data_IF_647574115122
#
_entry.id   IF_647574115122
#
_cell.length_a   1.000
_cell.length_b   1.000
_cell.length_c   1.000
_cell.angle_alpha   90.00
_cell.angle_beta   90.00
_cell.angle_gamma   90.00
#
_symmetry.space_group_name_H-M   'P 1'
#
loop_
_entity.id
_entity.type
_entity.pdbx_description
1 polymer ?
#
# COMPACT_ATOMS: atom_id res chain seq x y z
N UNK A 1 -24.50 -26.58 77.38
CA UNK A 1 -23.26 -26.16 76.92
C UNK A 1 -22.17 -26.98 76.46
N UNK A 2 -22.27 -27.04 75.12
CA UNK A 2 -21.06 -27.68 74.44
C UNK A 2 -21.75 -27.54 73.00
N UNK A 3 -21.63 -26.51 71.97
CA UNK A 3 -21.82 -25.99 70.91
C UNK A 3 -20.91 -26.90 69.84
N UNK A 4 -20.96 -27.19 68.82
CA UNK A 4 -20.44 -27.87 68.08
C UNK A 4 -20.47 -27.53 66.25
N UNK A 5 -20.47 -26.38 65.99
CA UNK A 5 -20.35 -25.57 64.51
C UNK A 5 -20.62 -27.05 63.55
N UNK A 6 -21.61 -26.07 62.75
CA UNK A 6 -21.33 -27.07 61.42
C UNK A 6 -20.20 -26.42 60.64
N UNK A 7 -19.81 -27.46 59.99
CA UNK A 7 -18.86 -28.07 58.93
C UNK A 7 -19.07 -27.05 57.38
N UNK A 8 -19.12 -26.16 56.79
CA UNK A 8 -19.38 -25.60 56.05
C UNK A 8 -18.64 -26.11 55.18
N UNK A 9 -18.83 -26.53 53.99
CA UNK A 9 -18.16 -27.27 53.28
C UNK A 9 -17.79 -26.00 51.66
N UNK A 10 -16.39 -25.57 51.94
CA UNK A 10 -16.63 -24.67 50.61
C UNK A 10 -17.31 -25.80 49.45
N UNK A 11 -18.32 -25.04 49.04
CA UNK A 11 -18.88 -24.85 47.54
C UNK A 11 -17.91 -25.16 46.25
N UNK A 12 -17.21 -25.39 46.10
CA UNK A 12 -16.08 -25.28 45.02
C UNK A 12 -16.81 -25.16 43.62
N UNK A 13 -17.62 -23.67 43.47
CA UNK A 13 -18.05 -23.72 41.94
C UNK A 13 -17.28 -22.76 40.93
N UNK A 14 -16.39 -22.94 40.76
CA UNK A 14 -15.51 -21.88 39.00
C UNK A 14 -15.42 -23.62 38.42
N UNK A 15 -16.15 -24.23 38.53
CA UNK A 15 -16.20 -25.09 36.90
C UNK A 15 -17.18 -24.63 35.98
N UNK A 16 -16.49 -23.36 35.31
CA UNK A 16 -17.44 -22.98 33.75
C UNK A 16 -16.72 -21.57 33.58
N UNK A 17 -15.46 -21.79 32.78
CA UNK A 17 -15.14 -20.56 31.98
C UNK A 17 -14.84 -21.19 30.41
N UNK A 18 -15.55 -22.73 29.78
CA UNK A 18 -14.92 -22.69 28.37
C UNK A 18 -15.09 -21.53 27.72
N UNK A 19 -15.44 -20.30 27.68
CA UNK A 19 -15.62 -19.45 26.81
C UNK A 19 -14.53 -18.82 25.97
N UNK A 20 -13.34 -18.81 26.59
CA UNK A 20 -12.07 -18.27 25.58
C UNK A 20 -11.41 -19.05 24.23
N UNK A 21 -12.15 -20.06 23.99
CA UNK A 21 -12.14 -20.66 22.85
C UNK A 21 -12.16 -20.37 21.12
N UNK A 22 -13.63 -20.25 22.08
CA UNK A 22 -14.26 -19.29 20.90
C UNK A 22 -13.88 -18.20 20.00
N UNK A 23 -13.75 -17.20 21.03
CA UNK A 23 -12.98 -15.81 20.54
C UNK A 23 -11.79 -15.96 19.55
N UNK A 24 -10.76 -16.22 20.32
CA UNK A 24 -9.33 -16.87 19.16
C UNK A 24 -9.69 -17.11 17.88
N UNK A 25 -10.85 -18.30 17.66
CA UNK A 25 -11.29 -18.76 16.06
C UNK A 25 -11.76 -17.04 15.74
N UNK A 26 -12.54 -16.65 16.39
CA UNK A 26 -13.30 -15.77 15.07
C UNK A 26 -12.42 -14.60 15.00
N UNK A 27 -11.42 -13.76 16.06
CA UNK A 27 -10.41 -13.00 15.64
C UNK A 27 -9.04 -13.94 14.82
N UNK A 28 -8.83 -14.98 14.50
CA UNK A 28 -8.00 -15.35 13.77
C UNK A 28 -8.74 -15.64 12.33
N UNK A 29 -10.12 -15.90 12.20
CA UNK A 29 -10.91 -15.60 11.03
C UNK A 29 -10.76 -13.76 10.31
N UNK A 30 -10.90 -12.90 11.28
CA UNK A 30 -10.47 -11.33 11.09
C UNK A 30 -9.36 -11.54 10.30
N UNK A 31 -8.36 -11.78 10.94
CA UNK A 31 -6.94 -11.34 10.57
C UNK A 31 -6.60 -11.96 8.78
N UNK A 32 -7.42 -12.93 8.90
CA UNK A 32 -7.13 -14.07 7.63
C UNK A 32 -7.74 -12.98 6.51
N UNK A 33 -9.05 -12.38 7.16
CA UNK A 33 -9.39 -11.26 5.62
C UNK A 33 -9.19 -9.71 5.26
N UNK A 34 -8.30 -9.41 6.69
CA UNK A 34 -7.47 -8.51 6.65
C UNK A 34 -6.57 -9.01 5.92
N UNK A 35 -6.03 -9.30 5.73
CA UNK A 35 -4.67 -10.29 5.26
C UNK A 35 -4.82 -10.45 3.91
N UNK A 36 -6.46 -11.08 3.24
CA UNK A 36 -6.64 -11.24 1.97
C UNK A 36 -6.70 -10.17 1.56
N UNK A 37 -7.54 -8.98 2.44
CA UNK A 37 -7.91 -7.33 1.67
C UNK A 37 -6.33 -6.84 1.21
N UNK A 38 -5.30 -6.95 2.47
CA UNK A 38 -4.18 -6.40 2.38
C UNK A 38 -3.37 -6.68 0.46
N UNK A 39 -3.59 -7.98 0.57
CA UNK A 39 -3.15 -8.51 -0.71
C UNK A 39 -3.76 -7.93 -1.80
N UNK A 40 -5.17 -8.06 -1.84
CA UNK A 40 -5.55 -7.66 -3.49
C UNK A 40 -5.51 -5.91 -3.30
N UNK A 41 -5.41 -5.32 -2.16
CA UNK A 41 -4.99 -3.72 -2.51
C UNK A 41 -3.92 -3.96 -2.98
N UNK A 42 -2.69 -4.51 -2.44
CA UNK A 42 -1.14 -4.61 -2.63
C UNK A 42 -1.06 -4.41 -4.38
N UNK A 43 -2.09 -5.65 -4.87
CA UNK A 43 -1.69 -6.17 -6.15
C UNK A 43 -2.43 -5.08 -6.92
N UNK A 44 -3.73 -4.52 -6.81
CA UNK A 44 -4.45 -3.55 -7.64
C UNK A 44 -3.29 -2.31 -7.66
N UNK A 45 -2.65 -2.14 -5.95
CA UNK A 45 -1.75 -0.40 -6.18
C UNK A 45 -0.25 -0.89 -7.35
N UNK A 46 0.10 -1.78 -7.05
CA UNK A 46 0.70 -2.40 -8.24
C UNK A 46 0.03 -2.41 -9.81
N UNK A 47 -0.89 -3.24 -10.04
CA UNK A 47 -1.23 -3.23 -11.21
C UNK A 47 -1.45 -1.39 -11.37
N UNK A 48 -2.12 -0.71 -11.20
CA UNK A 48 -2.43 0.75 -11.08
C UNK A 48 -0.68 1.62 -11.68
N UNK A 49 0.05 1.30 -10.37
CA UNK A 49 1.39 1.49 -10.63
C UNK A 49 1.88 1.46 -12.41
N UNK A 50 2.04 -0.21 -12.37
CA UNK A 50 2.15 -0.48 -14.03
C UNK A 50 1.54 -0.15 -15.16
N UNK A 51 0.44 0.55 -14.92
CA UNK A 51 0.06 1.03 -16.15
C UNK A 51 0.53 2.18 -15.89
N UNK A 52 0.35 2.94 -15.37
CA UNK A 52 0.92 4.70 -14.83
C UNK A 52 2.68 4.56 -15.37
N UNK A 53 3.32 3.80 -15.29
CA UNK A 53 4.56 3.38 -15.77
C UNK A 53 4.25 3.37 -17.29
N UNK A 54 3.84 2.60 -17.38
CA UNK A 54 4.07 2.54 -19.10
C UNK A 54 3.20 3.09 -19.99
N UNK A 55 2.24 3.82 -19.76
CA UNK A 55 1.18 4.71 -20.26
C UNK A 55 1.11 6.11 -20.49
N UNK A 56 1.81 6.48 -19.64
CA UNK A 56 2.03 7.60 -18.68
C UNK A 56 3.71 8.93 -19.73
N UNK A 57 4.37 7.30 -19.97
CA UNK A 57 6.10 7.80 -19.09
C UNK A 57 6.11 8.91 -18.62
N UNK A 58 5.93 9.07 -17.36
CA UNK A 58 6.23 9.81 -16.45
C UNK A 58 7.60 10.23 -16.55
N UNK A 59 7.85 11.98 -17.22
CA UNK A 59 8.75 12.67 -16.79
C UNK A 59 8.93 12.67 -14.95
N UNK A 60 9.94 12.13 -14.85
CA UNK A 60 10.30 11.50 -13.36
C UNK A 60 10.08 12.28 -12.15
N UNK A 61 8.70 12.62 -11.47
CA UNK A 61 8.68 13.02 -10.15
C UNK A 61 8.68 12.42 -9.00
N UNK A 62 9.47 11.23 -9.16
CA UNK A 62 9.44 10.00 -8.06
C UNK A 62 10.94 9.82 -8.01
N UNK A 63 11.94 10.05 -7.26
CA UNK A 63 13.27 10.41 -6.78
C UNK A 63 13.75 8.78 -6.95
N UNK A 64 12.58 8.15 -6.38
CA UNK A 64 12.77 6.35 -5.83
C UNK A 64 12.85 5.73 -7.41
N UNK A 65 11.41 6.22 -7.63
CA UNK A 65 11.76 5.15 -8.93
C UNK A 65 12.61 5.81 -10.61
N UNK A 66 13.30 7.22 -10.22
CA UNK A 66 14.78 7.29 -11.02
C UNK A 66 15.94 6.63 -10.56
N UNK A 67 15.82 6.11 -8.87
CA UNK A 67 16.70 5.52 -8.62
C UNK A 67 16.74 4.37 -9.10
N UNK A 68 15.59 3.40 -8.65
CA UNK A 68 15.72 1.91 -9.25
C UNK A 68 15.82 1.55 -10.82
N UNK A 69 14.91 3.02 -11.51
CA UNK A 69 15.02 2.89 -13.40
C UNK A 69 16.98 2.76 -13.79
N UNK A 70 17.07 3.62 -12.97
CA UNK A 70 19.03 3.53 -13.02
C UNK A 70 19.88 2.40 -13.04
N UNK A 71 19.00 1.20 -11.68
CA UNK A 71 19.88 0.26 -11.63
C UNK A 71 19.39 -0.90 -11.91
N UNK A 72 18.20 -0.88 -12.66
CA UNK A 72 17.36 -2.17 -12.90
C UNK A 72 16.45 -2.26 -13.79
N UNK A 73 15.56 -3.09 -14.48
CA UNK A 73 14.20 -2.90 -15.02
C UNK A 73 13.03 -2.86 -14.10
N UNK A 74 11.73 -2.32 -14.63
CA UNK A 74 10.65 -2.09 -14.31
C UNK A 74 10.03 -3.47 -13.05
N UNK A 75 10.42 -4.08 -13.61
CA UNK A 75 10.25 -5.66 -13.22
C UNK A 75 11.30 -5.85 -11.87
N UNK A 76 12.23 -5.57 -11.65
CA UNK A 76 13.06 -5.57 -10.16
C UNK A 76 11.90 -4.70 -9.17
N UNK A 77 11.45 -3.29 -9.31
CA UNK A 77 10.55 -2.28 -8.42
C UNK A 77 9.26 -3.89 -7.82
N UNK A 78 8.70 -4.29 -9.27
CA UNK A 78 7.70 -5.04 -8.66
C UNK A 78 8.43 -6.59 -7.91
N UNK A 79 9.17 -7.13 -7.95
CA UNK A 79 9.70 -8.15 -7.12
C UNK A 79 9.85 -7.76 -5.83
N UNK A 80 10.44 -6.56 -5.47
CA UNK A 80 10.72 -6.00 -4.32
C UNK A 80 9.42 -5.45 -3.60
N UNK A 81 8.96 -5.06 -3.99
CA UNK A 81 7.17 -4.54 -3.56
C UNK A 81 6.37 -5.95 -3.73
N UNK A 82 6.37 -6.87 -3.66
CA UNK A 82 5.65 -8.09 -4.23
C UNK A 82 6.51 -8.87 -2.50
N UNK A 83 7.89 -8.78 -2.80
CA UNK A 83 8.36 -9.41 -1.43
C UNK A 83 8.53 -8.95 -0.13
N UNK A 84 8.41 -7.29 0.12
CA UNK A 84 8.06 -6.72 1.13
C UNK A 84 6.73 -7.09 1.26
N UNK A 85 5.29 -6.95 0.79
CA UNK A 85 4.14 -7.64 1.01
C UNK A 85 3.95 -9.01 1.37
N UNK A 86 4.76 -9.70 0.46
CA UNK A 86 4.34 -11.03 1.22
C UNK A 86 4.96 -10.97 2.35
N UNK A 87 6.50 -10.96 2.96
CA UNK A 87 7.32 -10.71 3.99
C UNK A 87 5.85 -10.07 5.13
N UNK A 88 5.86 -9.29 4.81
CA UNK A 88 4.47 -8.68 5.51
C UNK A 88 3.16 -9.34 5.88
N UNK A 89 2.56 -10.30 5.42
CA UNK A 89 1.52 -10.69 5.02
C UNK A 89 1.85 -12.38 5.49
N UNK A 90 2.97 -12.26 5.50
CA UNK A 90 3.46 -13.91 6.08
C UNK A 90 3.75 -13.57 7.83
N UNK A 91 4.14 -12.50 7.92
CA UNK A 91 4.37 -12.39 9.47
C UNK A 91 2.81 -12.29 10.20
N UNK A 92 1.91 -11.69 9.38
CA UNK A 92 0.18 -11.35 10.05
C UNK A 92 -0.21 -12.63 10.03
N UNK A 93 0.07 -13.52 8.68
CA UNK A 93 -0.58 -14.90 9.20
C UNK A 93 0.15 -15.56 10.46
N UNK A 94 1.40 -15.95 10.43
CA UNK A 94 2.12 -16.39 11.15
C UNK A 94 1.71 -15.71 12.60
N UNK A 95 1.24 -14.68 13.02
CA UNK A 95 0.93 -14.07 14.27
C UNK A 95 -0.30 -13.78 14.69
N UNK A 96 -1.38 -14.37 13.20
CA UNK A 96 -2.77 -14.24 13.61
C UNK A 96 -3.74 -14.78 14.46
N UNK A 97 -2.65 -15.43 15.99
CA UNK A 97 -3.59 -15.81 16.94
C UNK A 97 -3.61 -14.33 18.25
N UNK A 98 -2.44 -13.25 18.14
CA UNK A 98 -2.48 -12.38 18.74
C UNK A 98 -2.97 -11.18 18.59
N UNK A 99 -3.49 -10.48 19.43
CA UNK A 99 -4.28 -8.91 19.12
C UNK A 99 -2.65 -7.95 18.64
N UNK A 100 -1.72 -8.00 18.67
CA UNK A 100 -0.95 -7.44 18.41
C UNK A 100 -1.32 -7.57 16.30
N UNK A 101 -1.60 -8.93 15.94
CA UNK A 101 -1.63 -8.78 14.64
C UNK A 101 -2.96 -8.22 13.74
N UNK A 102 -3.99 -8.35 14.79
CA UNK A 102 -5.74 -7.67 14.53
C UNK A 102 -4.98 -5.82 14.48
N UNK A 103 -4.23 -5.60 15.13
CA UNK A 103 -3.91 -4.09 14.96
C UNK A 103 -2.68 -3.49 13.90
N UNK A 104 -2.02 -4.43 13.94
CA UNK A 104 -1.01 -4.46 13.05
C UNK A 104 -1.69 -4.63 11.30
N UNK A 105 -2.61 -5.62 11.65
CA UNK A 105 -3.77 -5.47 10.36
C UNK A 105 -4.57 -4.37 9.64
N UNK A 106 -4.91 -4.18 10.80
CA UNK A 106 -5.34 -2.73 11.01
C UNK A 106 -5.02 -1.51 10.00
N UNK A 107 -4.32 -1.03 10.50
CA UNK A 107 -2.92 -0.23 10.10
C UNK A 107 -2.70 -0.32 8.96
N UNK A 108 -2.42 -1.47 8.42
CA UNK A 108 -1.35 -1.64 7.25
C UNK A 108 -2.84 -1.70 5.95
N UNK A 109 -4.18 -2.24 6.62
CA UNK A 109 -5.35 -2.04 5.82
C UNK A 109 -6.03 -0.59 5.48
N UNK A 110 -5.53 0.26 6.75
CA UNK A 110 -6.03 1.73 6.64
C UNK A 110 -4.88 3.01 5.86
N UNK A 111 -3.23 2.05 6.07
CA UNK A 111 -2.21 2.60 5.23
C UNK A 111 -2.11 2.56 3.45
N UNK A 112 -2.82 1.60 3.25
CA UNK A 112 -3.10 0.57 1.36
C UNK A 112 -4.85 1.90 1.39
N UNK A 113 -5.66 1.85 2.33
CA UNK A 113 -6.45 2.89 1.75
C UNK A 113 -6.15 4.20 1.56
N UNK A 114 -5.74 4.69 2.52
CA UNK A 114 -4.96 6.05 2.36
C UNK A 114 -4.03 6.25 0.72
N UNK A 115 -3.19 5.50 1.07
CA UNK A 115 -2.56 5.69 -0.27
C UNK A 115 -3.46 5.22 -1.21
N UNK A 116 -4.09 4.29 -1.76
CA UNK A 116 -5.43 4.32 -2.83
C UNK A 116 -5.76 5.66 -2.82
N UNK A 117 -6.82 6.46 -1.91
CA UNK A 117 -7.27 7.92 -2.14
C UNK A 117 -6.41 8.76 -2.91
N UNK A 118 -5.23 8.54 -1.99
CA UNK A 118 -4.05 10.15 -2.23
C UNK A 118 -3.89 9.50 -4.02
N UNK A 119 -3.61 7.93 -4.24
CA UNK A 119 -3.20 8.32 -5.85
C UNK A 119 -4.35 8.52 -6.30
N UNK A 120 -5.71 8.32 -6.10
CA UNK A 120 -6.97 8.62 -6.94
C UNK A 120 -6.82 10.06 -7.19
N UNK A 121 -6.64 11.22 -5.87
CA UNK A 121 -6.87 12.77 -5.98
C UNK A 121 -5.54 13.07 -7.05
N UNK A 122 -4.22 12.63 -6.73
CA UNK A 122 -3.31 12.57 -7.60
C UNK A 122 -3.29 12.23 -9.32
N UNK A 123 -3.86 11.36 -9.19
CA UNK A 123 -4.35 11.39 -10.98
C UNK A 123 -5.36 11.68 -11.48
N UNK A 124 -6.44 12.31 -10.90
CA UNK A 124 -7.38 13.62 -10.94
C UNK A 124 -6.70 15.10 -11.76
N UNK A 125 -5.87 15.28 -10.47
CA UNK A 125 -5.34 16.41 -10.56
C UNK A 125 -4.35 16.21 -12.24
N UNK A 126 -3.29 15.10 -12.43
CA UNK A 126 -3.26 15.26 -13.72
C UNK A 126 -3.58 15.41 -14.66
N UNK A 127 -4.82 14.66 -14.59
CA UNK A 127 -5.38 14.74 -15.59
C UNK A 127 -6.30 15.94 -16.24
N UNK A 128 -6.12 16.67 -15.44
CA UNK A 128 -6.99 17.99 -15.59
C UNK A 128 -5.39 19.01 -15.87
N UNK A 129 -4.38 18.72 -16.18
CA UNK A 129 -2.69 19.21 -16.06
C UNK A 129 -2.30 19.10 -17.62
N UNK A 130 -2.27 17.79 -17.16
CA UNK A 130 -2.06 17.60 -18.83
C UNK A 130 -2.41 18.03 -20.18
N UNK A 131 -3.44 18.63 -20.35
CA UNK A 131 -3.77 19.28 -21.52
C UNK A 131 -2.99 20.56 -21.56
N UNK A 132 -2.33 21.34 -20.63
CA UNK A 132 -2.02 22.76 -20.20
C UNK A 132 -0.46 22.19 -20.10
N UNK A 133 -0.20 21.34 -19.93
CA UNK A 133 0.85 21.08 -20.00
C UNK A 133 2.07 20.61 -21.54
N UNK A 134 0.67 20.01 -22.44
CA UNK A 134 0.77 19.57 -23.81
C UNK A 134 0.89 21.26 -25.03
N UNK A 135 -0.03 22.47 -24.33
CA UNK A 135 0.03 23.19 -24.75
C UNK A 135 1.60 24.25 -24.84
N UNK A 136 1.70 24.40 -23.63
CA UNK A 136 2.70 25.07 -22.80
C UNK A 136 4.39 23.78 -24.17
N UNK A 137 3.78 22.76 -23.88
CA UNK A 137 5.06 22.43 -24.97
C UNK A 137 4.87 22.53 -26.70
N UNK A 138 3.92 22.49 -27.09
CA UNK A 138 3.44 23.12 -28.62
C UNK A 138 4.25 24.75 -28.78
N UNK A 139 3.95 25.35 -27.80
CA UNK A 139 4.28 26.82 -27.45
C UNK A 139 5.78 27.19 -27.61
N UNK A 140 6.63 26.35 -26.57
CA UNK A 140 8.24 25.93 -26.83
C UNK A 140 8.64 25.29 -28.10
N UNK A 141 7.59 24.56 -28.02
CA UNK A 141 8.15 24.11 -30.00
C UNK A 141 8.40 24.80 -30.69
N UNK A 142 7.05 25.32 -31.34
CA UNK A 142 7.12 26.83 -32.25
C UNK A 142 8.66 27.38 -32.22
N UNK A 143 8.42 27.90 -30.91
CA UNK A 143 9.73 29.10 -30.38
C UNK A 143 10.90 28.44 -30.88
N UNK A 144 11.57 27.47 -30.53
CA UNK A 144 12.99 26.89 -31.07
C UNK A 144 12.77 26.78 -32.91
N UNK A 145 11.82 26.47 -33.82
CA UNK A 145 11.67 25.97 -34.70
C UNK A 145 12.13 27.65 -35.50
N UNK A 146 11.78 28.59 -34.71
CA UNK A 146 11.91 29.90 -35.66
C UNK A 146 13.81 30.66 -34.78
N UNK A 147 14.39 29.29 -34.71
CA UNK A 147 15.72 30.25 -34.94
C UNK A 147 16.35 31.08 -36.14
N UNK A 148 16.84 32.37 -35.85
CA UNK A 148 16.86 33.10 -37.17
C UNK A 148 17.75 32.66 -37.74
N UNK A 149 17.52 32.72 -39.33
CA UNK A 149 18.31 31.77 -40.54
C UNK A 149 19.83 32.75 -40.16
N UNK A 150 20.88 31.87 -39.60
CA UNK A 150 21.82 32.23 -40.23
C UNK A 150 22.20 33.20 -41.27
N UNK A 151 22.68 34.55 -41.25
CA UNK A 151 22.64 35.07 -42.32
C UNK A 151 24.52 33.99 -43.05
N UNK A 152 23.89 33.87 -44.52
CA UNK A 152 24.88 33.04 -45.32
C UNK A 152 26.05 34.09 -45.43
N UNK A 153 27.31 33.90 -44.89
CA UNK A 153 28.53 34.23 -44.97
C UNK A 153 28.88 34.19 -46.14
N UNK A 154 28.93 35.39 -47.18
CA UNK A 154 29.25 34.91 -48.53
C UNK A 154 30.62 34.94 -48.69
N UNK A 155 31.49 33.89 -48.44
CA UNK A 155 32.61 33.67 -49.01
C UNK A 155 32.34 34.21 -50.64
N UNK A 156 33.46 35.18 -50.26
CA UNK A 156 33.82 36.01 -51.50
C UNK A 156 35.59 35.10 -51.72
#
# INVERSE_FOLDING_TARGET
MSVFTQSTKPTFLYSSLPARSHESGRRGRRVVWLTAAIVLLSVTDLYITMLYLRSVGMGEANPVARYVMRHGTPAALVLWKLGSVGVGCMILFATRRSRSAEIGAWVCCAALVWLTLHWTAYSSEIGSLTPVLHRVSEVESAKWVQAPEQPQSRID
#
